data_IF_995937713791
#
_entry.id   IF_995937713791
#
_cell.length_a   1.000
_cell.length_b   1.000
_cell.length_c   1.000
_cell.angle_alpha   90.00
_cell.angle_beta   90.00
_cell.angle_gamma   90.00
#
_symmetry.space_group_name_H-M   'P 1'
#
loop_
_entity.id
_entity.type
_entity.pdbx_description
1 polymer ?
#
# COMPACT_ATOMS: atom_id res chain seq x y z
N UNK A 1 -9.96 41.24 -8.90
CA UNK A 1 -11.09 39.99 -9.32
C UNK A 1 -11.25 39.22 -7.78
N UNK A 2 -12.56 39.45 -7.20
CA UNK A 2 -12.81 38.26 -6.24
C UNK A 2 -12.85 36.72 -6.93
N UNK A 3 -11.99 35.62 -7.22
CA UNK A 3 -12.50 34.20 -7.88
C UNK A 3 -13.65 33.74 -6.64
N UNK A 4 -14.84 33.46 -7.09
CA UNK A 4 -15.83 33.09 -6.80
C UNK A 4 -15.98 31.25 -6.57
N UNK A 5 -14.74 30.56 -5.77
CA UNK A 5 -14.53 29.19 -5.74
C UNK A 5 -15.67 28.15 -4.93
N UNK A 6 -16.21 28.12 -5.75
CA UNK A 6 -18.18 26.86 -4.77
C UNK A 6 -17.79 25.62 -4.58
N UNK A 7 -16.51 24.97 -5.00
CA UNK A 7 -15.72 23.29 -4.22
C UNK A 7 -14.07 23.46 -4.35
N UNK A 8 -13.66 22.82 -3.22
CA UNK A 8 -12.73 22.49 -3.65
C UNK A 8 -12.31 20.82 -3.44
N UNK A 9 -11.96 20.36 -4.42
CA UNK A 9 -11.82 18.58 -4.58
C UNK A 9 -10.06 18.68 -4.43
N UNK A 10 -10.12 17.54 -3.42
CA UNK A 10 -9.09 17.13 -2.81
C UNK A 10 -8.97 16.08 -3.48
N UNK A 11 -7.10 15.35 -3.71
CA UNK A 11 -6.67 13.94 -3.75
C UNK A 11 -6.64 13.59 -1.75
N UNK A 12 -6.35 12.12 -1.67
CA UNK A 12 -5.82 11.67 -0.86
C UNK A 12 -4.74 11.60 -0.47
N UNK A 13 -4.27 10.41 -0.89
CA UNK A 13 -2.86 10.20 -0.59
C UNK A 13 -1.94 10.62 -0.99
N UNK A 14 -0.39 11.40 -0.40
CA UNK A 14 0.42 12.28 -0.23
C UNK A 14 -0.33 13.72 -0.88
N UNK A 15 -1.92 13.65 -0.26
CA UNK A 15 -2.34 15.20 -0.64
C UNK A 15 -2.72 15.72 1.12
N UNK A 16 -3.62 14.87 1.32
CA UNK A 16 -4.01 15.02 2.93
C UNK A 16 -3.45 14.05 3.78
N UNK A 17 -3.21 12.80 3.26
CA UNK A 17 -2.10 12.08 4.67
C UNK A 17 -1.09 11.39 3.75
N UNK A 18 -0.15 10.92 4.80
CA UNK A 18 1.35 10.62 5.09
C UNK A 18 1.45 8.95 4.33
N UNK A 19 0.47 8.69 2.63
CA UNK A 19 0.29 7.62 2.46
C UNK A 19 1.91 6.69 2.24
N UNK A 20 2.97 7.53 2.40
CA UNK A 20 4.27 7.17 2.09
C UNK A 20 4.39 6.21 2.79
N UNK A 21 4.60 6.55 4.48
CA UNK A 21 4.55 5.88 5.81
C UNK A 21 3.54 4.57 6.25
N UNK A 22 2.04 4.85 5.42
CA UNK A 22 1.34 3.77 5.52
C UNK A 22 1.71 2.41 4.58
N UNK A 23 2.77 2.75 3.10
CA UNK A 23 2.86 1.99 2.58
C UNK A 23 4.41 1.00 2.76
N UNK A 24 5.51 1.95 3.12
CA UNK A 24 6.48 1.56 3.86
C UNK A 24 6.10 0.73 5.05
N UNK A 25 5.18 0.90 6.17
CA UNK A 25 4.72 -0.51 7.29
C UNK A 25 3.90 -0.92 6.79
N UNK A 26 3.33 -1.24 5.23
CA UNK A 26 2.57 -2.17 5.03
C UNK A 26 3.84 -3.14 3.98
N UNK A 27 4.44 -2.56 3.55
CA UNK A 27 5.31 -3.86 2.45
C UNK A 27 6.26 -4.39 3.42
N UNK A 28 6.91 -3.46 5.21
CA UNK A 28 7.66 -4.31 5.45
C UNK A 28 6.73 -5.48 6.51
N UNK A 29 5.72 -4.76 7.15
CA UNK A 29 4.53 -6.34 7.29
C UNK A 29 4.81 -7.42 6.39
N UNK A 30 4.01 -7.29 5.46
CA UNK A 30 3.93 -8.20 4.51
C UNK A 30 5.32 -9.18 3.95
N UNK A 31 6.54 -8.30 3.96
CA UNK A 31 7.48 -9.25 3.25
C UNK A 31 8.05 -9.78 4.96
N UNK A 32 7.91 -9.25 5.47
CA UNK A 32 8.32 -10.43 7.25
C UNK A 32 7.08 -11.40 6.71
N UNK A 33 5.93 -11.60 6.99
CA UNK A 33 4.75 -12.29 7.56
C UNK A 33 5.15 -13.70 5.34
N UNK A 34 5.86 -12.98 4.35
CA UNK A 34 5.83 -13.82 3.51
C UNK A 34 7.04 -14.49 3.83
N UNK A 35 8.13 -14.08 4.75
CA UNK A 35 9.31 -14.31 4.21
C UNK A 35 9.23 -15.67 5.63
N UNK A 36 8.44 -15.07 7.21
CA UNK A 36 8.28 -16.82 7.25
C UNK A 36 7.68 -17.47 7.03
N UNK A 37 6.33 -17.51 6.04
CA UNK A 37 5.78 -18.52 5.44
C UNK A 37 6.54 -19.36 4.25
N UNK A 38 7.67 -18.71 3.84
CA UNK A 38 8.72 -19.41 2.59
C UNK A 38 9.53 -20.39 3.50
N UNK A 39 10.16 -19.72 4.66
CA UNK A 39 10.95 -20.61 5.27
C UNK A 39 10.26 -22.04 5.99
N UNK A 40 9.14 -21.68 6.61
CA UNK A 40 8.44 -22.76 6.71
C UNK A 40 8.08 -23.60 5.81
N UNK A 41 8.25 -23.54 4.41
CA UNK A 41 7.87 -24.63 3.31
C UNK A 41 9.61 -24.71 2.62
N UNK A 42 10.38 -24.69 3.45
CA UNK A 42 11.73 -24.96 3.16
C UNK A 42 12.20 -23.76 1.85
N UNK A 43 11.67 -22.43 1.85
CA UNK A 43 12.21 -21.45 0.69
C UNK A 43 12.92 -20.31 1.58
N UNK A 44 14.00 -20.35 1.22
CA UNK A 44 15.32 -19.07 1.96
C UNK A 44 14.93 -17.96 0.63
N UNK A 45 14.47 -17.07 1.47
CA UNK A 45 14.66 -15.59 0.63
C UNK A 45 15.40 -14.66 1.24
N UNK A 46 15.67 -14.06 0.50
CA UNK A 46 16.63 -12.78 1.51
C UNK A 46 15.53 -11.95 1.53
N UNK A 47 14.76 -11.23 2.91
CA UNK A 47 13.80 -9.90 3.20
C UNK A 47 14.19 -8.82 2.30
N UNK A 48 15.48 -8.66 2.54
CA UNK A 48 15.65 -7.36 1.40
C UNK A 48 15.36 -7.08 0.40
N UNK A 49 15.56 -8.56 -0.46
CA UNK A 49 15.07 -8.93 -1.90
C UNK A 49 13.75 -8.62 -1.74
N UNK A 50 13.29 -9.66 -1.36
CA UNK A 50 11.78 -9.45 -1.05
C UNK A 50 10.80 -8.10 -1.44
N UNK A 51 11.67 -7.12 -0.24
CA UNK A 51 10.78 -6.26 -0.27
C UNK A 51 11.76 -5.15 -1.49
N UNK A 52 12.79 -5.47 -2.08
CA UNK A 52 13.57 -4.59 -2.80
C UNK A 52 12.18 -5.15 -4.17
N UNK A 53 11.51 -6.23 -4.58
CA UNK A 53 10.52 -6.98 -5.50
C UNK A 53 9.46 -6.57 -5.28
N UNK A 54 8.76 -6.49 -4.03
CA UNK A 54 7.72 -5.93 -3.82
C UNK A 54 7.09 -4.34 -4.08
N UNK A 55 8.54 -3.59 -4.13
CA UNK A 55 8.70 -2.15 -4.58
C UNK A 55 8.05 -2.07 -5.93
N UNK A 56 9.00 -3.01 -6.46
CA UNK A 56 9.15 -2.98 -8.10
C UNK A 56 7.96 -3.54 -8.76
N UNK A 57 6.75 -4.33 -8.27
CA UNK A 57 5.91 -5.39 -8.09
C UNK A 57 4.14 -3.87 -8.34
N UNK A 58 4.79 -3.12 -7.14
CA UNK A 58 3.86 -2.35 -7.17
C UNK A 58 3.84 -1.03 -8.16
N UNK A 59 4.84 -0.86 -8.57
CA UNK A 59 5.02 0.72 -9.54
C UNK A 59 4.29 0.03 -11.10
N UNK A 60 4.82 -1.57 -11.18
CA UNK A 60 4.10 -2.07 -12.34
C UNK A 60 2.70 -2.44 -12.23
N UNK A 61 2.22 -3.01 -11.49
CA UNK A 61 0.70 -2.86 -11.08
C UNK A 61 -0.02 -1.72 -10.89
N UNK A 62 0.55 -0.69 -10.70
CA UNK A 62 -0.19 0.55 -10.23
C UNK A 62 -0.14 1.25 -11.71
N UNK A 63 0.96 1.26 -12.52
CA UNK A 63 0.96 1.39 -14.13
C UNK A 63 0.00 0.52 -15.02
N UNK A 64 -0.05 -0.61 -14.62
CA UNK A 64 -1.34 -1.72 -15.23
C UNK A 64 -2.37 -1.79 -14.75
N UNK A 65 -2.88 -0.92 -14.44
CA UNK A 65 -4.31 -0.40 -12.94
C UNK A 65 -4.73 -2.09 -12.43
N UNK A 66 -4.05 -2.48 -11.92
CA UNK A 66 -4.09 -3.82 -11.56
C UNK A 66 -4.18 -3.39 -9.45
N UNK A 67 -5.28 -3.09 -9.16
CA UNK A 67 -5.40 -2.99 -8.00
C UNK A 67 -5.79 -4.06 -7.13
N UNK A 68 -6.45 -5.27 -7.55
CA UNK A 68 -6.41 -6.34 -6.56
C UNK A 68 -5.37 -6.89 -5.87
N UNK A 69 -4.78 -6.77 -4.80
CA UNK A 69 -3.89 -7.15 -4.09
C UNK A 69 -3.59 -8.42 -3.55
N UNK A 70 -4.96 -9.42 -4.08
CA UNK A 70 -4.92 -10.68 -3.90
C UNK A 70 -4.20 -11.38 -4.92
N UNK A 71 -4.03 -11.06 -5.84
CA UNK A 71 -2.92 -11.24 -7.13
C UNK A 71 -1.82 -11.27 -6.67
N UNK A 72 -1.07 -9.97 -6.22
CA UNK A 72 0.08 -9.60 -6.09
C UNK A 72 1.08 -10.24 -5.70
N UNK A 73 0.42 -10.93 -4.84
CA UNK A 73 1.63 -12.12 -3.76
C UNK A 73 1.79 -13.20 -5.04
N UNK A 74 0.75 -13.62 -5.30
CA UNK A 74 1.43 -15.18 -6.31
C UNK A 74 2.19 -14.67 -7.65
N UNK A 75 2.05 -13.43 -7.96
CA UNK A 75 2.89 -12.41 -8.69
C UNK A 75 4.47 -12.14 -8.66
N UNK A 76 4.16 -11.68 -6.97
CA UNK A 76 5.97 -11.70 -6.32
C UNK A 76 6.29 -13.37 -6.52
N UNK A 77 5.64 -13.95 -6.04
CA UNK A 77 6.82 -15.39 -6.36
C UNK A 77 7.19 -15.87 -7.52
N UNK A 78 6.09 -15.97 -8.57
CA UNK A 78 6.19 -15.77 -9.79
C UNK A 78 7.85 -14.87 -10.31
N UNK A 79 7.75 -13.75 -10.19
CA UNK A 79 8.72 -13.14 -10.14
C UNK A 79 10.18 -12.95 -9.32
N UNK A 80 9.83 -14.10 -8.43
CA UNK A 80 11.40 -14.04 -7.50
C UNK A 80 11.86 -15.79 -8.32
N UNK A 81 11.15 -16.57 -9.28
CA UNK A 81 10.94 -17.84 -9.97
C UNK A 81 10.68 -18.89 -9.18
N UNK A 82 9.65 -18.53 -8.08
CA UNK A 82 9.29 -19.57 -6.62
C UNK A 82 8.02 -20.58 -7.98
N UNK A 83 8.35 -21.95 -7.64
CA UNK A 83 7.46 -22.31 -8.71
C UNK A 83 6.17 -22.81 -7.51
N UNK A 84 6.09 -22.28 -6.79
CA UNK A 84 5.66 -22.94 -5.37
C UNK A 84 3.76 -22.20 -5.04
N UNK A 85 2.90 -23.04 -5.65
CA UNK A 85 1.40 -22.32 -5.66
C UNK A 85 1.48 -21.34 -4.45
N UNK A 86 0.58 -19.92 -4.49
CA UNK A 86 0.16 -19.58 -2.68
C UNK A 86 -0.87 -19.95 -2.76
N UNK A 87 -2.03 -20.88 -1.47
CA UNK A 87 -2.91 -20.80 -1.35
C UNK A 87 -3.49 -19.55 -1.29
N UNK A 88 -5.07 -19.69 -1.90
CA UNK A 88 -5.70 -18.41 -1.85
C UNK A 88 -6.31 -17.61 -0.53
N UNK A 89 -6.07 -18.53 1.07
CA UNK A 89 -6.14 -17.82 2.15
C UNK A 89 -4.88 -17.30 2.72
N UNK A 90 -3.79 -17.91 2.06
CA UNK A 90 -2.31 -16.92 2.39
C UNK A 90 -2.72 -15.64 1.98
N UNK A 91 -2.77 -15.55 0.40
CA UNK A 91 -3.32 -14.45 -0.53
C UNK A 91 -4.26 -13.17 0.04
N UNK A 92 -4.95 -13.90 0.58
CA UNK A 92 -6.02 -12.72 1.45
C UNK A 92 -5.89 -12.49 3.04
N UNK A 93 -4.86 -13.13 3.40
CA UNK A 93 -4.44 -13.28 4.74
C UNK A 93 -3.14 -11.35 4.61
N UNK A 94 -2.32 -12.06 3.63
CA UNK A 94 -1.31 -11.31 3.31
C UNK A 94 -1.86 -10.04 2.56
N UNK A 95 -3.16 -9.76 1.93
CA UNK A 95 -3.96 -8.61 1.65
C UNK A 95 -4.40 -7.73 2.48
N UNK A 96 -5.37 -8.76 3.63
CA UNK A 96 -5.57 -8.28 4.71
C UNK A 96 -4.99 -7.39 6.10
N UNK A 97 -3.55 -8.02 5.86
CA UNK A 97 -2.09 -7.55 6.93
C UNK A 97 -1.85 -6.47 5.76
N UNK A 98 -1.64 -6.12 4.25
CA UNK A 98 -0.90 -4.82 4.02
C UNK A 98 -2.36 -4.05 4.25
N UNK A 99 -3.97 -4.09 4.22
CA UNK A 99 -4.77 -2.77 4.21
C UNK A 99 -4.46 -2.61 5.98
N UNK A 100 -4.92 -3.58 6.58
CA UNK A 100 -5.08 -3.05 8.26
C UNK A 100 -3.34 -2.60 8.49
N UNK A 101 -2.13 -2.59 7.89
CA UNK A 101 -1.19 -1.74 8.12
C UNK A 101 -1.14 -0.85 7.74
N UNK A 102 -1.79 -0.37 6.56
CA UNK A 102 -1.79 0.75 5.92
C UNK A 102 -2.38 1.88 6.43
N UNK A 103 -3.71 1.65 6.70
CA UNK A 103 -4.29 2.33 7.31
C UNK A 103 -4.34 2.78 8.68
N UNK A 104 -3.61 1.81 9.70
CA UNK A 104 -3.11 2.07 10.91
C UNK A 104 -1.87 3.30 10.82
N UNK A 105 -1.06 2.90 9.72
CA UNK A 105 0.23 4.36 9.65
C UNK A 105 0.02 5.65 8.07
N UNK A 106 -1.08 5.27 8.12
CA UNK A 106 -1.47 6.35 6.85
C UNK A 106 -1.99 7.29 7.93
N UNK A 107 -1.37 8.66 8.16
CA UNK A 107 -1.95 9.44 9.11
C UNK A 107 -1.86 10.76 8.09
N UNK A 108 -3.10 11.68 8.66
CA UNK A 108 -3.28 12.92 8.78
C UNK A 108 -2.26 13.80 8.32
N UNK A 109 -1.77 15.00 7.23
CA UNK A 109 -0.54 15.50 7.36
C UNK A 109 -1.28 16.69 8.70
N UNK A 110 -0.41 17.42 9.52
CA UNK A 110 -0.48 18.41 10.46
C UNK A 110 -1.46 19.50 9.97
N UNK A 111 -1.18 19.90 9.02
CA UNK A 111 -2.35 20.95 9.06
C UNK A 111 -3.29 20.72 7.58
N UNK A 112 -3.47 19.47 7.42
CA UNK A 112 -4.63 18.82 6.51
C UNK A 112 -5.88 19.40 7.11
N UNK A 113 -6.65 19.06 8.60
CA UNK A 113 -7.74 19.07 8.96
C UNK A 113 -7.77 20.55 9.69
N UNK A 114 -7.03 21.21 9.61
CA UNK A 114 -6.99 22.66 9.83
C UNK A 114 -6.96 23.27 8.88
N UNK A 115 -6.42 23.08 7.65
CA UNK A 115 -7.00 23.35 6.21
C UNK A 115 -8.46 23.20 5.70
N UNK A 116 -8.41 22.17 6.09
CA UNK A 116 -10.44 21.60 5.37
C UNK A 116 -11.15 22.27 6.08
N UNK A 117 -10.95 22.79 7.67
CA UNK A 117 -11.84 23.67 8.47
C UNK A 117 -11.54 24.67 8.02
N UNK A 118 -10.62 25.22 7.55
CA UNK A 118 -10.37 26.74 7.35
C UNK A 118 -11.74 27.03 5.87
N UNK A 119 -11.42 25.79 5.10
CA UNK A 119 -11.48 26.36 3.44
C UNK A 119 -13.43 25.69 3.33
N UNK A 120 -13.44 25.07 4.18
CA UNK A 120 -15.34 24.88 4.33
C UNK A 120 -15.80 25.87 4.79
N UNK A 121 -15.32 27.03 5.69
CA UNK A 121 -15.93 28.81 6.14
C UNK A 121 -15.92 29.49 4.87
N UNK A 122 -14.76 29.00 3.74
CA UNK A 122 -14.87 30.07 3.02
C UNK A 122 -15.35 29.79 1.38
N UNK A 123 -16.14 28.48 1.44
CA UNK A 123 -16.59 27.97 0.38
C UNK A 123 -18.76 28.32 0.94
N UNK A 124 -18.73 28.92 -0.10
CA UNK A 124 -20.37 29.27 -0.02
C UNK A 124 -21.18 29.31 -0.79
#
# INVERSE_FOLDING_TARGET
>A
MKRDFKAVLFDLDETLTDSSAGLEAAHRAVTARLHNYLSQHGVEVNETILRSKLNALEDKMNIETKYDRDEWWPELLAELGLKQEMPRQIAEELTKLYWTTYSNADYPYADAESTLIYLKQKVT
#
